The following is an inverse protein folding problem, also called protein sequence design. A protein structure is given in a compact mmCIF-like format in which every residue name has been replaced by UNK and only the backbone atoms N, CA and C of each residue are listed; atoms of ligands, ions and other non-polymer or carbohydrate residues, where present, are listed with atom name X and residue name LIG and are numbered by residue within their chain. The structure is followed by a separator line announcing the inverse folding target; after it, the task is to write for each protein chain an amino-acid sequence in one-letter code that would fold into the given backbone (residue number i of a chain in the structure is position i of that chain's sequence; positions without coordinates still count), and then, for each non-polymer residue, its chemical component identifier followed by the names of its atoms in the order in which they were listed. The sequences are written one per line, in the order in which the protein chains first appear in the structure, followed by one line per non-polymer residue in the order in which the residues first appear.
data_IF_360657338024
#
_entry.id   IF_360657338024
#
_cell.length_a   1.000
_cell.length_b   1.000
_cell.length_c   1.000
_cell.angle_alpha   90.00
_cell.angle_beta   90.00
_cell.angle_gamma   90.00
#
_symmetry.space_group_name_H-M   'P 1'
#
loop_
_entity.id
_entity.type
_entity.pdbx_description
1 polymer ?
#
# COMPACT_ATOMS: atom_id res chain seq x y z
N UNK A 1 -1.72 -6.60 -4.57
CA UNK A 1 -1.27 -5.49 -3.62
C UNK A 1 -1.71 -4.20 -4.18
N UNK A 2 -2.00 -3.10 -2.73
CA UNK A 2 -2.32 -2.06 -3.00
C UNK A 2 -1.52 -0.91 -2.49
N UNK A 3 -1.84 0.47 -2.56
CA UNK A 3 -1.71 1.48 -1.45
C UNK A 3 -2.85 2.65 -1.04
N UNK A 4 -3.24 1.91 0.46
CA UNK A 4 -4.27 3.05 0.41
C UNK A 4 -3.57 4.40 0.78
N UNK A 5 -4.50 5.51 0.85
CA UNK A 5 -3.73 6.87 1.87
C UNK A 5 -4.40 6.23 3.63
N UNK A 6 -4.14 6.22 4.63
CA UNK A 6 -4.71 6.80 5.89
C UNK A 6 -4.95 7.80 6.70
N UNK A 7 -5.55 8.28 7.15
CA UNK A 7 -6.09 9.34 7.74
C UNK A 7 -5.36 9.32 9.51
N UNK A 8 -5.12 9.95 9.98
CA UNK A 8 -4.50 9.77 11.50
C UNK A 8 -4.68 11.45 11.98
N UNK A 9 -4.90 11.45 13.72
CA UNK A 9 -5.07 12.39 14.09
C UNK A 9 -3.86 12.46 15.33
N UNK A 10 -3.40 13.43 15.16
CA UNK A 10 -2.26 13.77 16.22
C UNK A 10 -2.71 13.69 17.53
N UNK A 11 -2.50 13.13 18.36
CA UNK A 11 -3.68 13.33 19.71
C UNK A 11 -2.93 14.67 20.63
N UNK A 12 -1.71 15.23 20.23
CA UNK A 12 -1.19 16.09 21.18
C UNK A 12 -1.97 17.23 20.76
N UNK A 13 -1.74 17.65 19.64
CA UNK A 13 -2.14 18.98 18.85
C UNK A 13 -3.67 18.92 17.55
N UNK A 14 -3.82 17.71 18.17
CA UNK A 14 -5.26 17.64 16.82
C UNK A 14 -5.10 17.78 15.76
N UNK A 15 -4.10 17.44 15.04
CA UNK A 15 -3.57 17.76 13.62
C UNK A 15 -4.15 16.72 12.57
N UNK A 16 -5.01 16.62 11.54
CA UNK A 16 -4.92 15.79 10.61
C UNK A 16 -3.45 15.57 9.96
N UNK A 17 -3.46 14.26 9.55
CA UNK A 17 -2.43 13.96 8.46
C UNK A 17 -2.04 12.29 8.01
N UNK A 18 -1.46 12.21 7.05
CA UNK A 18 -1.80 11.28 6.42
C UNK A 18 -0.41 10.25 5.98
N UNK A 19 -0.65 8.74 6.17
CA UNK A 19 0.41 7.83 6.05
C UNK A 19 -0.03 7.12 4.56
N UNK A 20 0.70 6.51 4.10
CA UNK A 20 0.71 5.58 2.81
C UNK A 20 1.12 4.08 3.70
N UNK A 21 0.76 2.74 3.13
CA UNK A 21 1.39 2.10 3.40
C UNK A 21 0.76 0.78 2.29
N UNK A 22 1.81 0.08 1.51
CA UNK A 22 1.98 -1.15 1.08
C UNK A 22 1.22 -2.20 1.36
N UNK A 23 -0.47 -2.45 1.07
CA UNK A 23 -1.06 -3.34 1.59
C UNK A 23 -1.16 -4.95 0.53
N UNK A 24 -1.35 -6.14 1.03
CA UNK A 24 -1.98 -7.03 0.46
C UNK A 24 -3.36 -7.29 0.95
N UNK A 25 -3.83 -8.49 0.09
CA UNK A 25 -5.21 -9.06 0.21
C UNK A 25 -5.18 -10.27 0.36
N UNK A 26 -4.92 -10.86 1.53
CA UNK A 26 -4.64 -12.70 1.87
C UNK A 26 -6.12 -13.12 2.06
N UNK A 27 -6.19 -14.48 1.03
CA UNK A 27 -7.59 -15.00 1.28
C UNK A 27 -7.55 -15.89 2.65
N UNK A 28 -8.31 -16.02 3.44
CA UNK A 28 -8.36 -16.74 4.95
C UNK A 28 -9.37 -17.51 4.59
N UNK A 29 -9.48 -18.66 5.73
CA UNK A 29 -11.00 -19.35 5.60
C UNK A 29 -11.97 -18.92 6.78
N UNK A 30 -11.80 -17.35 7.29
CA UNK A 30 -12.56 -17.03 7.24
C UNK A 30 -12.92 -15.47 6.21
N UNK A 31 -12.71 -15.80 4.67
CA UNK A 31 -12.88 -14.77 4.00
C UNK A 31 -11.46 -13.60 3.84
N UNK A 32 -11.83 -12.94 2.93
CA UNK A 32 -10.82 -11.93 2.18
C UNK A 32 -9.88 -11.24 3.82
N UNK A 33 -8.53 -10.86 4.32
CA UNK A 33 -8.11 -10.08 5.03
C UNK A 33 -7.30 -9.18 4.43
N UNK A 34 -6.98 -8.12 5.08
CA UNK A 34 -5.75 -7.21 5.03
C UNK A 34 -4.41 -7.35 5.17
N UNK A 35 -3.57 -7.52 4.76
CA UNK A 35 -1.60 -7.58 5.70
C UNK A 35 -1.17 -6.19 5.20
N UNK A 36 -0.78 -5.10 5.90
CA UNK A 36 0.15 -4.44 6.03
C UNK A 36 1.31 -4.75 5.88
N UNK A 37 2.29 -4.74 4.72
CA UNK A 37 3.96 -5.22 4.57
C UNK A 37 5.04 -4.06 4.46
N UNK A 38 4.00 -3.06 4.32
CA UNK A 38 5.19 -1.63 4.62
C UNK A 38 4.24 -0.26 4.75
N UNK A 39 5.09 0.36 6.25
CA UNK A 39 4.34 1.62 6.39
C UNK A 39 5.63 2.54 5.19
N UNK A 40 4.82 3.58 4.61
CA UNK A 40 5.64 4.13 3.53
C UNK A 40 5.81 6.07 4.27
N UNK A 41 4.71 5.84 5.25
CA UNK A 41 4.77 7.08 5.84
C UNK A 41 4.65 8.14 5.29
N UNK A 42 4.30 9.49 5.94
CA UNK A 42 4.21 10.67 5.61
C UNK A 42 4.81 11.25 4.24
N UNK A 43 6.03 10.80 3.98
CA UNK A 43 6.70 11.88 3.08
C UNK A 43 6.89 10.86 1.63
N UNK A 44 5.93 9.98 1.74
CA UNK A 44 5.61 9.29 0.34
C UNK A 44 5.05 10.03 -0.68
N UNK A 45 5.79 10.52 -1.88
CA UNK A 45 5.64 11.41 -2.75
C UNK A 45 5.41 11.57 -3.95
N UNK A 46 4.81 10.04 -4.08
CA UNK A 46 4.43 9.52 -6.03
C UNK A 46 3.10 10.06 -5.91
N UNK A 47 2.84 10.10 -7.52
CA UNK A 47 1.63 10.60 -7.60
C UNK A 47 0.20 9.38 -7.17
N UNK A 48 -0.69 9.91 -7.38
CA UNK A 48 -1.83 8.71 -6.89
C UNK A 48 -2.04 7.67 -8.65
N UNK A 49 -1.63 8.82 -9.43
CA UNK A 49 -2.39 7.98 -10.90
C UNK A 49 -1.36 6.36 -10.72
N UNK A 50 0.18 6.68 -10.17
CA UNK A 50 1.22 5.71 -10.21
C UNK A 50 1.12 4.63 -9.02
N UNK A 51 0.03 4.93 -8.30
CA UNK A 51 0.05 4.14 -6.99
C UNK A 51 -0.03 2.30 -7.53
N UNK A 52 -0.81 2.45 -8.15
CA UNK A 52 -1.15 0.71 -8.96
C UNK A 52 0.27 0.64 -9.71
N UNK A 53 0.66 1.02 -10.80
CA UNK A 53 1.95 0.73 -11.57
C UNK A 53 2.67 0.22 -10.08
N UNK A 54 2.92 0.87 -8.83
CA UNK A 54 4.20 0.81 -8.34
C UNK A 54 4.12 -0.59 -7.37
N UNK A 55 2.46 -0.53 -6.59
CA UNK A 55 1.97 -1.51 -5.69
C UNK A 55 2.42 -3.32 -6.91
N UNK A 56 1.41 -2.88 -8.56
CA UNK A 56 1.70 -3.80 -9.41
C UNK A 56 3.39 -4.49 -9.54
N UNK A 57 4.32 -2.76 -9.90
CA UNK A 57 5.86 -3.45 -9.69
C UNK A 57 6.18 -4.37 -8.68
N UNK A 58 6.12 -4.09 -7.75
CA UNK A 58 6.77 -4.97 -6.12
C UNK A 58 5.96 -6.17 -6.20
N UNK A 59 4.78 -6.41 -6.32
CA UNK A 59 3.94 -7.92 -6.10
C UNK A 59 4.64 -8.31 -7.50
N UNK A 60 4.88 -8.08 -8.90
CA UNK A 60 5.63 -8.96 -9.25
C UNK A 60 6.77 -9.44 -9.23
N UNK A 61 7.51 -8.57 -8.54
CA UNK A 61 9.31 -8.26 -8.30
C UNK A 61 8.73 -9.94 -6.76
N UNK A 62 8.43 -9.58 -6.05
CA UNK A 62 8.05 -10.06 -4.55
C UNK A 62 7.76 -11.90 -5.23
N UNK A 63 6.46 -11.66 -6.08
CA UNK A 63 6.26 -12.92 -6.91
C UNK A 63 7.20 -13.74 -7.99
N UNK A 64 8.07 -13.33 -8.12
CA UNK A 64 8.92 -13.85 -9.03
C UNK A 64 7.82 -13.61 -10.47
N UNK A 65 6.89 -13.05 -10.64
CA UNK A 65 5.88 -13.21 -11.80
C UNK A 65 6.76 -11.81 -12.79
N UNK A 66 7.43 -12.50 -13.90
CA UNK A 66 7.49 -11.82 -14.86
C UNK A 66 6.16 -11.39 -15.71
N UNK A 67 6.22 -9.74 -16.17
CA UNK A 67 5.55 -9.30 -17.25
C UNK A 67 4.91 -9.77 -18.50
N UNK A 68 3.90 -10.18 -18.60
CA UNK A 68 3.24 -11.11 -19.92
C UNK A 68 3.85 -10.40 -21.07
N UNK A 69 3.99 -9.06 -20.95
CA UNK A 69 4.65 -8.61 -22.45
C UNK A 69 6.15 -7.51 -21.84
N UNK A 70 6.89 -7.32 -22.61
CA UNK A 70 8.05 -6.60 -22.75
C UNK A 70 7.71 -4.92 -22.23
#
# INVERSE_FOLDING_TARGET
MYIPKVTHVDRKNRREYYTYKLVESVRTEKGPRQCTLLNLGTDFELPEERWKELAYRIESIVTNREPLFP
#
